data_IF_337130323076
#
_entry.id   IF_337130323076
#
_cell.length_a   1.000
_cell.length_b   1.000
_cell.length_c   1.000
_cell.angle_alpha   90.00
_cell.angle_beta   90.00
_cell.angle_gamma   90.00
#
_symmetry.space_group_name_H-M   'P 1'
#
loop_
_entity.id
_entity.type
_entity.pdbx_description
1 polymer ?
#
# COMPACT_ATOMS: atom_id res chain seq x y z
N UNK A 1 -14.50 -20.13 -37.65
CA UNK A 1 -14.49 -18.81 -37.74
C UNK A 1 -14.47 -18.36 -36.12
N UNK A 2 -13.56 -17.38 -35.71
CA UNK A 2 -12.97 -17.39 -34.31
C UNK A 2 -14.30 -16.37 -33.72
N UNK A 3 -14.27 -17.21 -32.25
CA UNK A 3 -14.68 -16.55 -31.17
C UNK A 3 -13.15 -16.67 -30.20
N UNK A 4 -13.16 -14.52 -30.46
CA UNK A 4 -11.91 -14.51 -29.39
C UNK A 4 -11.96 -14.46 -27.73
N UNK A 5 -10.69 -15.18 -27.62
CA UNK A 5 -10.63 -14.95 -26.29
C UNK A 5 -9.97 -13.66 -26.65
N UNK A 6 -10.25 -12.71 -25.41
CA UNK A 6 -9.95 -11.33 -24.95
C UNK A 6 -9.88 -11.33 -23.94
N UNK A 7 -8.92 -12.15 -22.94
CA UNK A 7 -8.65 -11.77 -21.69
C UNK A 7 -7.58 -10.45 -21.98
N UNK A 8 -8.23 -9.06 -22.03
CA UNK A 8 -7.42 -7.73 -22.18
C UNK A 8 -7.00 -7.97 -20.41
N UNK A 9 -6.30 -8.87 -20.18
CA UNK A 9 -5.37 -8.31 -18.67
C UNK A 9 -4.43 -7.44 -18.78
N UNK A 10 -5.08 -6.29 -18.04
CA UNK A 10 -4.64 -4.74 -18.20
C UNK A 10 -3.35 -5.31 -17.21
N UNK A 11 -2.09 -4.46 -17.71
CA UNK A 11 -0.94 -4.70 -17.06
C UNK A 11 -1.27 -4.65 -15.36
N UNK A 12 -1.49 -5.53 -15.04
CA UNK A 12 -1.59 -5.87 -13.40
C UNK A 12 -0.49 -4.42 -12.81
N UNK A 13 -0.75 -3.65 -12.28
CA UNK A 13 -0.29 -2.47 -11.97
C UNK A 13 0.58 -2.79 -10.32
N UNK A 14 1.16 -3.31 -10.25
CA UNK A 14 1.70 -3.59 -9.02
C UNK A 14 1.87 -2.12 -7.75
N UNK A 15 1.29 -2.19 -6.98
CA UNK A 15 1.12 -1.25 -6.22
C UNK A 15 2.09 -1.24 -5.20
N UNK A 16 3.11 0.45 -5.02
CA UNK A 16 4.40 0.37 -4.38
C UNK A 16 3.83 1.12 -3.06
N UNK A 17 2.79 1.94 -2.90
CA UNK A 17 2.21 2.44 -1.45
C UNK A 17 1.16 1.85 -0.95
N UNK A 18 0.97 1.75 0.34
CA UNK A 18 0.22 1.56 1.13
C UNK A 18 -0.09 2.92 1.84
N UNK A 19 -1.37 2.99 2.08
CA UNK A 19 -2.19 4.67 2.91
C UNK A 19 -2.72 3.57 4.04
N UNK A 20 -2.47 3.66 5.32
CA UNK A 20 -2.41 3.38 6.59
C UNK A 20 -2.81 4.70 7.09
N UNK A 21 -4.00 3.45 8.31
CA UNK A 21 -4.64 4.20 8.94
C UNK A 21 -3.83 3.62 10.71
N UNK A 22 -3.24 4.65 11.41
CA UNK A 22 -2.67 4.29 12.78
C UNK A 22 -3.43 5.02 13.98
N UNK A 23 -3.72 3.86 14.96
CA UNK A 23 -4.57 4.06 16.11
C UNK A 23 -3.80 5.52 17.37
N UNK A 24 -3.71 6.74 16.44
CA UNK A 24 -3.17 7.65 17.26
C UNK A 24 -4.08 8.88 16.97
N UNK A 25 -4.17 9.78 17.82
CA UNK A 25 -4.72 11.23 18.27
C UNK A 25 -4.84 12.26 16.74
N UNK A 26 -4.35 11.64 15.41
CA UNK A 26 -4.30 12.40 14.58
C UNK A 26 -5.14 11.96 13.24
N UNK A 27 -6.47 12.32 12.62
CA UNK A 27 -6.62 12.13 11.45
C UNK A 27 -5.93 12.14 9.76
N UNK A 28 -6.12 11.09 9.18
CA UNK A 28 -4.92 11.12 8.43
C UNK A 28 -5.01 9.44 7.89
N UNK A 29 -4.33 9.66 6.62
CA UNK A 29 -3.51 8.35 6.25
C UNK A 29 -2.39 8.97 6.22
N UNK A 30 -1.22 7.28 6.62
CA UNK A 30 -0.01 7.74 6.13
C UNK A 30 0.63 6.67 5.21
N UNK A 31 1.08 6.94 4.54
CA UNK A 31 2.21 6.79 3.45
C UNK A 31 3.64 5.66 3.63
N UNK A 32 2.89 4.40 3.20
CA UNK A 32 4.14 3.72 3.21
C UNK A 32 5.01 2.44 2.26
N UNK A 33 5.89 2.54 1.69
CA UNK A 33 6.55 1.93 0.97
C UNK A 33 6.26 0.47 0.99
N UNK A 34 5.72 -0.21 -0.50
CA UNK A 34 5.27 -1.95 0.07
C UNK A 34 7.03 -2.35 -0.43
N UNK A 35 7.09 -3.19 0.26
CA UNK A 35 8.33 -4.01 0.05
C UNK A 35 8.05 -4.93 -1.19
N UNK A 36 8.84 -5.41 -2.00
CA UNK A 36 8.63 -6.14 -2.81
C UNK A 36 8.42 -7.50 -2.59
N UNK A 37 8.75 -8.21 -1.80
CA UNK A 37 8.41 -9.42 -0.50
C UNK A 37 6.92 -9.60 -0.11
N UNK A 38 6.36 -8.02 -0.03
CA UNK A 38 4.88 -8.28 0.49
C UNK A 38 3.97 -7.67 -0.98
N UNK A 39 4.14 -7.13 -1.91
CA UNK A 39 3.91 -6.55 -3.19
C UNK A 39 2.25 -7.16 -3.45
N UNK A 40 2.37 -8.85 -3.84
CA UNK A 40 1.22 -9.64 -4.14
C UNK A 40 0.52 -9.98 -2.66
N UNK A 41 0.77 -9.36 -1.75
CA UNK A 41 0.09 -10.36 -0.37
C UNK A 41 -0.99 -9.12 0.11
N UNK A 42 -0.64 -7.94 0.47
CA UNK A 42 -0.92 -6.34 0.77
C UNK A 42 -2.65 -6.10 0.00
N UNK A 43 -3.03 -6.04 0.61
CA UNK A 43 -4.44 -5.67 0.16
C UNK A 43 -4.96 -4.90 1.05
N UNK A 44 -6.11 -4.14 1.23
CA UNK A 44 -7.09 -3.17 1.97
C UNK A 44 -7.74 -4.30 3.00
N UNK A 45 -7.99 -3.47 4.00
CA UNK A 45 -8.29 -4.32 4.95
C UNK A 45 -7.07 -4.55 6.03
N UNK A 46 -5.67 -5.36 5.01
CA UNK A 46 -4.79 -5.90 5.90
C UNK A 46 -4.30 -5.18 7.23
N UNK A 47 -4.15 -6.23 8.79
CA UNK A 47 -3.36 -4.97 9.86
C UNK A 47 -2.01 -5.47 9.32
N UNK A 48 -1.20 -4.07 9.25
CA UNK A 48 0.38 -4.13 8.97
C UNK A 48 1.02 -3.42 10.34
N UNK A 49 2.29 -3.65 10.95
CA UNK A 49 3.46 -3.29 11.71
C UNK A 49 3.41 -2.30 10.62
N UNK A 50 3.99 -0.92 11.70
CA UNK A 50 4.53 0.10 10.78
C UNK A 50 5.39 0.99 11.56
N UNK A 51 6.50 1.82 11.64
CA UNK A 51 7.15 2.54 12.11
C UNK A 51 6.45 4.14 12.31
N UNK A 52 5.87 4.56 13.35
CA UNK A 52 5.56 5.86 13.57
C UNK A 52 6.31 6.54 15.05
N UNK A 53 7.05 7.60 14.56
CA UNK A 53 7.56 8.06 15.47
C UNK A 53 8.84 7.16 15.89
N UNK A 54 9.19 7.01 17.29
CA UNK A 54 9.87 5.94 18.17
C UNK A 54 9.35 4.25 17.82
N UNK A 55 8.45 4.41 17.77
CA UNK A 55 7.66 2.67 17.85
C UNK A 55 7.25 2.38 16.84
N UNK A 56 7.14 1.16 17.14
CA UNK A 56 6.03 0.01 16.21
C UNK A 56 5.10 0.34 16.65
N UNK A 57 3.77 0.62 15.70
CA UNK A 57 2.26 0.08 15.82
C UNK A 57 2.11 -0.67 15.22
N UNK A 58 0.58 -1.14 15.07
CA UNK A 58 -0.08 -2.09 14.00
C UNK A 58 -0.69 -0.77 13.23
N UNK A 59 -1.26 -0.56 12.70
CA UNK A 59 -2.00 0.04 11.30
C UNK A 59 -3.20 -0.67 10.66
N UNK A 60 -3.94 -0.15 9.98
CA UNK A 60 -4.92 -0.75 9.13
C UNK A 60 -4.32 -0.34 7.74
N UNK A 61 -4.14 -1.24 6.37
CA UNK A 61 -4.41 -0.91 4.98
C UNK A 61 -5.89 -0.35 4.95
N UNK A 62 -6.10 1.13 4.47
CA UNK A 62 -7.15 1.52 3.64
C UNK A 62 -7.40 1.67 2.17
N UNK A 63 -5.94 1.84 1.72
CA UNK A 63 -5.64 1.82 0.49
C UNK A 63 -4.90 1.70 -0.65
N UNK A 64 -4.22 0.79 -1.34
CA UNK A 64 -2.73 1.15 -2.50
C UNK A 64 -2.98 1.41 -3.15
N UNK A 65 -1.58 1.70 -3.50
CA UNK A 65 -1.34 3.16 -4.34
C UNK A 65 -0.40 3.11 -5.79
N UNK A 66 0.23 3.19 -6.55
CA UNK A 66 1.53 3.14 -7.37
C UNK A 66 2.14 4.75 -7.11
N UNK A 67 1.59 5.81 -6.31
CA UNK A 67 1.99 7.21 -6.00
C UNK A 67 1.50 7.43 -4.87
N UNK A 68 2.46 8.50 -4.28
CA UNK A 68 2.44 9.16 -3.12
C UNK A 68 2.48 10.38 -3.13
N UNK A 69 1.60 11.64 -2.55
CA UNK A 69 2.05 13.23 -2.53
C UNK A 69 3.31 13.68 -1.57
N UNK A 70 3.88 12.61 -0.93
CA UNK A 70 5.25 12.79 -0.50
C UNK A 70 6.96 12.08 -1.53
N UNK A 71 7.71 12.81 -1.32
CA UNK A 71 8.84 12.44 -1.80
C UNK A 71 9.51 11.28 -1.33
N UNK A 72 9.89 10.36 -1.75
CA UNK A 72 10.12 8.81 -1.99
C UNK A 72 11.24 8.86 -0.52
N UNK A 73 12.44 9.88 -0.44
CA UNK A 73 12.97 9.93 0.69
C UNK A 73 12.52 9.98 1.89
N UNK A 74 11.30 10.48 2.07
CA UNK A 74 10.51 10.37 3.54
C UNK A 74 9.16 9.86 3.77
N UNK A 75 9.25 8.53 2.84
CA UNK A 75 8.36 7.44 3.28
C UNK A 75 9.28 6.25 3.64
N UNK A 76 8.54 5.92 4.67
CA UNK A 76 9.16 4.57 5.49
C UNK A 76 8.56 3.46 4.71
N UNK A 77 9.46 2.17 4.72
CA UNK A 77 8.75 1.24 4.03
C UNK A 77 7.81 0.01 5.61
N UNK A 78 6.75 -0.42 5.05
CA UNK A 78 6.40 -1.45 5.51
C UNK A 78 6.91 -2.58 6.36
#
# INVERSE_FOLDING_TARGET
MMHGTNSSKASEIIPCIARVAVQVPLYGLFDYIIPSSFKVRLLEGCRVRVAFGRKPLVGMVMSVSDQSSFPANKLKPL
#
